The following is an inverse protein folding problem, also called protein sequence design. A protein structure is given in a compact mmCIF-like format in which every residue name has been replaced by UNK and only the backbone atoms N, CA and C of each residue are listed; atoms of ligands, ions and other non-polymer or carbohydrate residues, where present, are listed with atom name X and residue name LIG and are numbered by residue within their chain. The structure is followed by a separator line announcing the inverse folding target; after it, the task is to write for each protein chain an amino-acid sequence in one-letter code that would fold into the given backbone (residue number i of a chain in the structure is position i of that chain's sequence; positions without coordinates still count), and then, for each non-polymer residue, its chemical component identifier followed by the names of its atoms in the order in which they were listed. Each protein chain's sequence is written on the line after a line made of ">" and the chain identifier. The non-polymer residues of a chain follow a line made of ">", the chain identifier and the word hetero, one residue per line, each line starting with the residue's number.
data_IF_203771484012
#
_entry.id   IF_203771484012
#
_cell.length_a   1.000
_cell.length_b   1.000
_cell.length_c   1.000
_cell.angle_alpha   90.00
_cell.angle_beta   90.00
_cell.angle_gamma   90.00
#
_symmetry.space_group_name_H-M   'P 1'
#
loop_
_entity.id
_entity.type
_entity.pdbx_description
1 polymer ?
#
# COMPACT_ATOMS: atom_id res chain seq x y z
N UNK A 1 14.94 -3.85 3.35
CA UNK A 1 14.36 -4.61 2.59
C UNK A 1 14.10 -4.57 0.72
N UNK A 2 13.76 -4.67 0.01
CA UNK A 2 13.77 -4.63 -1.36
C UNK A 2 12.31 -4.66 -1.41
N UNK A 3 11.74 -4.25 -2.28
CA UNK A 3 10.38 -4.54 -2.64
C UNK A 3 9.75 -6.52 -3.00
N UNK A 4 11.03 -6.55 -3.80
CA UNK A 4 10.91 -7.93 -3.93
C UNK A 4 10.79 -9.06 -3.19
N UNK A 5 11.91 -8.86 -2.23
CA UNK A 5 12.03 -9.51 -0.71
C UNK A 5 10.58 -9.20 0.15
N UNK A 6 9.60 -8.26 0.18
CA UNK A 6 8.70 -8.14 1.08
C UNK A 6 7.83 -8.58 0.54
N UNK A 7 7.20 -8.75 -0.86
CA UNK A 7 6.51 -9.52 -1.29
C UNK A 7 6.17 -11.16 -1.42
N UNK A 8 7.86 -11.77 -1.09
CA UNK A 8 7.59 -12.98 -0.75
C UNK A 8 7.49 -12.95 0.55
N UNK A 9 7.18 -12.39 1.64
CA UNK A 9 6.13 -12.27 2.88
C UNK A 9 4.94 -13.11 3.07
N UNK A 10 4.48 -13.84 3.76
CA UNK A 10 3.24 -14.28 4.08
C UNK A 10 2.38 -13.38 4.43
N UNK A 11 1.35 -13.40 3.70
CA UNK A 11 0.29 -11.81 3.58
C UNK A 11 -0.11 -11.09 5.28
N UNK A 12 0.25 -11.85 6.05
CA UNK A 12 0.37 -11.06 7.56
C UNK A 12 1.04 -10.69 7.57
N UNK A 13 2.74 -11.30 7.82
CA UNK A 13 3.94 -10.87 8.12
C UNK A 13 3.74 -9.38 6.95
N UNK A 14 3.36 -9.64 6.03
CA UNK A 14 3.59 -8.13 4.47
C UNK A 14 2.35 -6.85 5.51
N UNK A 15 1.39 -7.32 6.04
CA UNK A 15 0.59 -6.39 6.92
C UNK A 15 1.23 -6.13 8.10
N UNK A 16 1.99 -6.90 8.90
CA UNK A 16 2.26 -6.92 9.96
C UNK A 16 3.43 -5.73 10.37
N UNK A 17 4.10 -5.68 8.94
CA UNK A 17 5.25 -5.01 8.57
C UNK A 17 4.91 -3.55 8.52
N UNK A 18 3.78 -3.49 7.66
CA UNK A 18 3.34 -2.47 7.22
C UNK A 18 3.21 -1.38 8.15
N UNK A 19 1.71 -2.38 9.19
CA UNK A 19 1.35 -1.53 10.45
C UNK A 19 2.82 -1.15 11.36
N UNK A 20 3.53 -2.08 11.31
CA UNK A 20 4.84 -1.50 12.51
C UNK A 20 5.70 -0.37 11.91
N UNK A 21 5.98 -0.47 10.45
CA UNK A 21 7.36 0.16 10.11
C UNK A 21 6.93 1.25 8.93
N UNK A 22 5.72 0.56 8.52
CA UNK A 22 5.57 1.70 7.21
C UNK A 22 5.10 3.08 8.05
N UNK A 23 5.15 3.89 7.29
CA UNK A 23 3.96 5.28 7.22
C UNK A 23 2.93 5.20 6.66
N UNK A 24 2.25 5.38 6.70
CA UNK A 24 0.62 6.01 5.85
C UNK A 24 0.54 7.21 5.32
N UNK A 25 1.04 7.70 3.97
CA UNK A 25 0.94 8.53 3.24
C UNK A 25 -0.25 9.06 2.63
N UNK A 26 -1.22 8.07 2.21
CA UNK A 26 -2.41 8.56 1.56
C UNK A 26 -3.45 7.44 1.34
N UNK A 27 -4.46 8.02 1.67
CA UNK A 27 -5.99 6.99 0.95
C UNK A 27 -6.51 7.54 0.04
N UNK A 28 -7.49 6.84 -0.68
CA UNK A 28 -8.25 7.00 -1.74
C UNK A 28 -9.05 5.50 -1.97
N UNK A 29 -10.14 6.81 -2.81
CA UNK A 29 -11.31 5.78 -2.62
C UNK A 29 -11.98 5.86 -4.28
N UNK A 30 -12.02 4.29 -4.79
CA UNK A 30 -11.89 4.02 -6.31
C UNK A 30 -13.48 3.06 -6.57
N UNK A 31 -15.01 3.79 -6.42
CA UNK A 31 -15.62 2.67 -6.74
C UNK A 31 -15.69 2.17 -5.53
N UNK A 32 -15.91 0.86 -5.87
CA UNK A 32 -15.79 -0.38 -4.84
C UNK A 32 -15.06 -0.49 -3.81
N UNK A 33 -13.78 -0.07 -3.91
CA UNK A 33 -12.02 -0.22 -3.64
C UNK A 33 -12.22 0.88 -2.54
N UNK A 34 -10.71 0.93 -1.73
CA UNK A 34 -10.01 1.53 -0.57
C UNK A 34 -8.62 1.20 -1.13
N UNK A 35 -7.90 2.25 -1.35
CA UNK A 35 -6.63 2.57 -1.41
C UNK A 35 -5.56 2.49 -0.60
N UNK A 36 -4.57 2.15 0.00
CA UNK A 36 -3.99 2.99 1.61
C UNK A 36 -2.51 2.98 0.76
N UNK A 37 -1.99 3.96 0.71
CA UNK A 37 -0.36 3.80 0.59
C UNK A 37 0.67 4.27 1.14
N UNK A 38 1.17 3.19 1.54
CA UNK A 38 2.37 3.04 2.74
C UNK A 38 4.05 3.69 2.18
N UNK A 39 4.52 4.11 2.74
CA UNK A 39 6.13 4.35 2.82
C UNK A 39 6.39 3.49 3.62
N UNK A 40 7.38 2.62 2.95
CA UNK A 40 8.02 1.54 3.72
C UNK A 40 10.00 2.28 3.65
N UNK A 41 10.64 3.33 3.79
CA UNK A 41 11.58 4.27 3.70
C UNK A 41 12.14 3.88 2.41
N UNK A 42 12.59 2.92 1.97
CA UNK A 42 13.02 2.49 0.57
C UNK A 42 11.91 2.48 -0.85
N UNK A 43 10.60 2.28 -0.62
CA UNK A 43 10.08 1.69 -1.55
C UNK A 43 8.30 2.05 -1.03
N UNK A 44 7.12 1.96 -1.78
CA UNK A 44 6.08 2.22 -1.43
C UNK A 44 5.32 0.99 -1.74
N UNK A 45 4.19 0.58 -1.09
CA UNK A 45 3.27 -0.16 -0.83
C UNK A 45 1.73 0.27 -0.59
N UNK A 46 1.29 0.02 -1.91
CA UNK A 46 -0.16 -0.20 -1.92
C UNK A 46 -1.22 -1.14 -1.79
N UNK A 47 -2.16 -1.12 -0.53
CA UNK A 47 -2.91 -2.77 -0.30
C UNK A 47 -4.51 -1.52 -0.90
N UNK A 48 -4.97 -2.62 -1.37
CA UNK A 48 -6.45 -2.76 -2.23
C UNK A 48 -7.25 -3.48 -1.43
N UNK A 49 -8.27 -2.81 -0.37
CA UNK A 49 -9.04 -3.37 0.10
C UNK A 49 -10.68 -3.20 -0.83
N UNK A 50 -11.92 -4.64 -0.62
CA UNK A 50 -12.96 -3.92 -0.77
C UNK A 50 -13.63 -2.72 0.01
N UNK A 51 -14.47 -2.19 -0.58
CA UNK A 51 -14.77 -1.07 0.26
C UNK A 51 -16.02 -1.46 1.47
N UNK A 52 -16.65 -2.30 0.88
CA UNK A 52 -17.98 -3.00 1.78
C UNK A 52 -17.88 -4.02 2.92
N UNK A 53 -16.69 -4.83 2.77
CA UNK A 53 -16.09 -6.33 3.24
C UNK A 53 -14.75 -6.24 3.58
N UNK A 54 -14.04 -5.28 3.89
CA UNK A 54 -13.00 -4.96 3.94
C UNK A 54 -12.09 -5.94 3.88
N UNK A 55 -12.17 -6.73 2.77
CA UNK A 55 -11.29 -8.02 2.20
C UNK A 55 -10.27 -7.41 1.54
N UNK A 56 -8.88 -7.86 1.94
CA UNK A 56 -7.77 -6.92 1.08
C UNK A 56 -7.66 -8.18 -0.15
N UNK A 57 -7.58 -7.45 -1.24
CA UNK A 57 -7.27 -7.78 -2.63
C UNK A 57 -6.40 -7.91 -2.73
N UNK A 58 -5.13 -6.94 -2.80
CA UNK A 58 -4.29 -7.15 -3.58
C UNK A 58 -2.86 -5.91 -2.12
N UNK A 59 -1.91 -6.73 -2.56
CA UNK A 59 -0.57 -5.68 -1.88
C UNK A 59 0.25 -5.53 -3.38
N UNK A 60 0.73 -4.55 -3.62
CA UNK A 60 1.38 -4.22 -4.79
C UNK A 60 2.84 -3.51 -3.69
N UNK A 61 4.13 -3.97 -3.77
CA UNK A 61 5.16 -2.95 -4.25
C UNK A 61 6.14 -2.57 -4.96
N UNK A 62 6.29 -1.54 -4.85
CA UNK A 62 6.86 -0.30 -6.05
C UNK A 62 7.76 0.24 -6.01
N UNK A 63 8.84 1.53 -6.23
CA UNK A 63 9.59 2.20 -6.40
C UNK A 63 9.37 3.37 -7.01
N UNK A 64 8.34 2.77 -8.14
CA UNK A 64 8.00 4.23 -8.97
C UNK A 64 7.30 4.72 -9.08
N UNK A 65 7.83 6.50 -9.24
CA UNK A 65 7.35 7.38 -8.67
C UNK A 65 5.70 7.59 -9.75
N UNK A 66 5.71 7.44 -10.77
CA UNK A 66 4.63 7.01 -11.65
C UNK A 66 3.17 6.56 -11.14
N UNK A 67 3.63 5.85 -9.97
CA UNK A 67 2.52 5.18 -9.53
C UNK A 67 2.00 5.99 -8.43
N UNK A 68 2.50 7.32 -7.85
CA UNK A 68 2.49 8.13 -6.89
C UNK A 68 1.23 8.93 -7.73
N UNK A 69 1.12 9.35 -8.72
CA UNK A 69 0.28 10.20 -9.54
C UNK A 69 -0.85 10.29 -9.06
N UNK A 70 -1.68 9.35 -8.57
CA UNK A 70 -3.41 9.13 -8.22
C UNK A 70 -3.27 9.66 -7.10
N UNK A 71 -2.44 9.66 -6.18
CA UNK A 71 -1.99 10.13 -4.83
C UNK A 71 -1.87 11.65 -4.54
N UNK A 72 -1.17 11.88 -5.65
CA UNK A 72 -0.52 13.73 -5.52
C UNK A 72 -1.57 14.31 -4.70
N UNK A 73 -3.27 14.21 -5.26
CA UNK A 73 -3.96 15.36 -4.57
C UNK A 73 -4.60 14.89 -3.23
N UNK A 74 -4.02 13.80 -2.81
CA UNK A 74 -4.31 13.83 -0.93
C UNK A 74 -2.54 13.85 -0.05
N UNK A 75 -1.43 13.72 -0.84
CA UNK A 75 -0.29 14.32 -0.08
C UNK A 75 -0.31 15.68 0.16
N UNK A 76 -0.21 15.72 1.67
CA UNK A 76 -0.67 17.08 1.77
C UNK A 76 0.94 17.96 2.11
#
# INVERSE_FOLDING_TARGET
>A
MKPAEFTKLPAQQQLDTLYRKGDILANRYEGDHIFLLYNLRDFYVELRYDAYTNNLYQVSAFRDTEKLEPYLPYLA
#
